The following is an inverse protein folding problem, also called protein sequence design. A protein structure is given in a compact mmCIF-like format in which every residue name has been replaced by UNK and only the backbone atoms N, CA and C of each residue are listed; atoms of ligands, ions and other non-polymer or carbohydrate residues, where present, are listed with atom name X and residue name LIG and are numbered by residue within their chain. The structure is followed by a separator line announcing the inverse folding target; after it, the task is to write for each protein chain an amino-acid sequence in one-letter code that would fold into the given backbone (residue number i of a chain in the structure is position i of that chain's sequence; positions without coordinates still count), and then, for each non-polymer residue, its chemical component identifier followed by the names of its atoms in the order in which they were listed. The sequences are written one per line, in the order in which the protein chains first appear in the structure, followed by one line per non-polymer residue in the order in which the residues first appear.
data_IF_917978569620
#
_entry.id   IF_917978569620
#
_cell.length_a   1.000
_cell.length_b   1.000
_cell.length_c   1.000
_cell.angle_alpha   90.00
_cell.angle_beta   90.00
_cell.angle_gamma   90.00
#
_symmetry.space_group_name_H-M   'P 1'
#
loop_
_entity.id
_entity.type
_entity.pdbx_description
1 polymer ?
#
# COMPACT_ATOMS: atom_id res chain seq x y z
N UNK A 1 -19.92 13.41 -6.72
CA UNK A 1 -19.10 12.95 -6.13
C UNK A 1 -19.12 11.99 -4.92
N UNK A 2 -18.51 10.48 -5.10
CA UNK A 2 -19.06 9.47 -4.64
C UNK A 2 -18.50 9.70 -2.81
N UNK A 3 -18.92 9.53 -1.85
CA UNK A 3 -18.47 8.90 -0.66
C UNK A 3 -17.04 8.40 -0.59
N UNK A 4 -15.78 8.97 -0.17
CA UNK A 4 -14.50 8.16 -0.08
C UNK A 4 -14.34 6.86 0.17
N UNK A 5 -15.38 6.42 0.96
CA UNK A 5 -15.77 5.26 1.21
C UNK A 5 -16.43 4.28 0.46
N UNK A 6 -16.90 5.04 -1.02
CA UNK A 6 -17.82 4.14 -2.06
C UNK A 6 -16.71 3.76 -2.75
N UNK A 7 -15.72 4.77 -3.28
CA UNK A 7 -14.44 5.27 -4.25
C UNK A 7 -13.83 3.49 -3.38
N UNK A 8 -13.29 3.82 -2.86
CA UNK A 8 -12.81 2.27 -1.40
C UNK A 8 -13.52 1.29 -1.89
N UNK A 9 -13.81 1.12 -1.29
CA UNK A 9 -15.55 -0.48 -1.58
C UNK A 9 -15.20 -0.70 -3.46
N UNK A 10 -15.48 0.50 -4.22
CA UNK A 10 -15.42 -0.16 -5.65
C UNK A 10 -14.48 -0.63 -5.90
N UNK A 11 -13.57 0.14 -5.91
CA UNK A 11 -11.69 0.36 -6.03
C UNK A 11 -11.38 -1.72 -5.72
N UNK A 12 -11.48 -1.53 -4.76
CA UNK A 12 -11.43 -3.74 -4.02
C UNK A 12 -12.20 -4.44 -4.73
N UNK A 13 -13.72 -4.34 -4.88
CA UNK A 13 -13.92 -5.26 -5.70
C UNK A 13 -13.58 -5.57 -7.15
N UNK A 14 -13.07 -4.63 -7.39
CA UNK A 14 -12.32 -4.34 -8.90
C UNK A 14 -11.01 -4.90 -8.63
N UNK A 15 -10.05 -4.85 -7.89
CA UNK A 15 -8.71 -5.03 -7.72
C UNK A 15 -8.39 -6.40 -7.54
N UNK A 16 -9.65 -7.31 -6.39
CA UNK A 16 -9.62 -8.50 -5.87
C UNK A 16 -9.51 -9.76 -7.10
N UNK A 17 -10.21 -9.12 -7.82
CA UNK A 17 -10.37 -10.23 -9.26
C UNK A 17 -9.26 -10.12 -10.63
N UNK A 18 -9.28 -8.73 -10.39
CA UNK A 18 -7.33 -8.47 -10.98
C UNK A 18 -6.81 -9.45 -10.58
N UNK A 19 -5.89 -9.55 -9.70
CA UNK A 19 -5.03 -9.68 -8.27
C UNK A 19 -5.19 -11.31 -8.65
N UNK A 20 -6.44 -11.73 -8.64
CA UNK A 20 -6.41 -13.69 -8.30
C UNK A 20 -6.35 -13.92 -9.70
N UNK A 21 -6.70 -13.34 -10.89
CA UNK A 21 -6.78 -13.78 -12.53
C UNK A 21 -5.37 -13.76 -12.59
N UNK A 22 -4.41 -12.83 -12.54
CA UNK A 22 -3.11 -11.99 -12.51
C UNK A 22 -2.34 -13.48 -11.94
N UNK A 23 -2.63 -13.30 -10.66
CA UNK A 23 -2.13 -14.60 -9.69
C UNK A 23 -1.77 -15.87 -10.70
N UNK A 24 -3.16 -16.26 -11.00
CA UNK A 24 -3.17 -17.57 -11.33
C UNK A 24 -2.30 -17.17 -13.11
N UNK A 25 -2.78 -16.66 -14.05
CA UNK A 25 -2.09 -16.73 -15.21
C UNK A 25 -0.07 -16.73 -14.89
N UNK A 26 0.22 -15.88 -13.93
CA UNK A 26 1.76 -15.73 -13.73
C UNK A 26 2.42 -17.09 -13.00
N UNK A 27 1.37 -17.81 -12.00
CA UNK A 27 2.01 -19.21 -11.90
C UNK A 27 1.89 -20.27 -13.35
N UNK A 28 1.25 -19.74 -13.87
CA UNK A 28 0.88 -20.57 -15.53
C UNK A 28 1.79 -20.61 -15.99
N UNK A 29 2.62 -19.62 -16.37
CA UNK A 29 3.55 -18.85 -17.47
C UNK A 29 4.96 -19.03 -16.77
N UNK A 30 4.92 -19.22 -15.10
CA UNK A 30 6.08 -19.75 -14.47
C UNK A 30 6.45 -21.49 -14.19
N UNK A 31 5.25 -22.28 -14.74
CA UNK A 31 5.28 -23.54 -14.94
C UNK A 31 5.34 -23.61 -16.25
N UNK A 32 5.12 -23.05 -17.52
CA UNK A 32 5.56 -23.30 -18.72
C UNK A 32 7.25 -22.50 -18.65
N UNK A 33 7.90 -22.01 -18.43
CA UNK A 33 9.29 -21.78 -18.73
C UNK A 33 10.16 -22.55 -17.84
N UNK A 34 9.95 -23.68 -16.93
CA UNK A 34 10.59 -24.62 -15.80
C UNK A 34 10.89 -25.83 -16.37
N UNK A 35 11.00 -26.01 -18.12
CA UNK A 35 11.03 -26.88 -18.35
C UNK A 35 12.72 -27.46 -17.40
N UNK A 36 12.46 -28.80 -17.09
CA UNK A 36 13.94 -29.36 -16.57
C UNK A 36 14.77 -28.49 -15.58
N UNK A 37 14.03 -27.88 -14.77
CA UNK A 37 14.80 -26.68 -13.48
C UNK A 37 14.24 -27.70 -11.84
N UNK A 38 15.35 -27.58 -11.17
CA UNK A 38 15.43 -28.09 -9.84
C UNK A 38 14.12 -27.45 -9.27
N UNK A 39 13.52 -28.65 -8.27
CA UNK A 39 12.10 -28.29 -7.53
C UNK A 39 11.56 -27.03 -6.83
N UNK A 40 13.20 -26.41 -6.37
CA UNK A 40 13.15 -25.18 -5.86
C UNK A 40 13.36 -23.83 -6.87
N UNK A 41 13.85 -24.20 -7.81
CA UNK A 41 13.78 -23.28 -8.36
C UNK A 41 12.63 -23.02 -9.69
N UNK A 42 11.43 -24.02 -9.84
CA UNK A 42 10.60 -24.02 -10.37
C UNK A 42 9.75 -23.85 -9.51
N UNK A 43 9.41 -23.50 -7.76
CA UNK A 43 8.60 -23.65 -7.23
C UNK A 43 8.75 -21.70 -6.81
N UNK A 44 10.39 -21.32 -6.81
CA UNK A 44 10.95 -19.85 -7.09
C UNK A 44 10.32 -18.81 -8.16
N UNK A 45 10.51 -19.63 -9.20
CA UNK A 45 9.99 -19.04 -10.46
C UNK A 45 8.49 -18.67 -10.65
N UNK A 46 8.05 -20.01 -10.27
CA UNK A 46 6.16 -19.60 -10.55
C UNK A 46 6.25 -18.53 -9.32
N UNK A 47 5.70 -18.85 -8.29
CA UNK A 47 5.72 -17.52 -7.39
C UNK A 47 6.43 -16.12 -7.95
N UNK A 48 7.63 -16.14 -8.55
CA UNK A 48 8.40 -14.68 -9.14
C UNK A 48 7.31 -14.45 -10.08
N UNK A 49 7.04 -14.83 -10.89
CA UNK A 49 5.91 -14.88 -12.18
C UNK A 49 4.75 -14.59 -11.73
N UNK A 50 3.55 -15.22 -10.62
CA UNK A 50 2.67 -14.67 -9.50
C UNK A 50 2.38 -13.74 -8.90
N UNK A 51 3.86 -13.12 -8.39
CA UNK A 51 3.75 -12.02 -7.77
C UNK A 51 4.45 -10.78 -8.80
N UNK A 52 4.42 -11.08 -10.03
CA UNK A 52 4.85 -10.11 -10.60
C UNK A 52 3.80 -9.57 -11.81
N UNK A 53 3.07 -10.63 -12.27
CA UNK A 53 1.83 -10.02 -12.40
C UNK A 53 0.58 -9.37 -11.25
N UNK A 54 0.23 -10.77 -10.29
CA UNK A 54 -0.53 -9.96 -9.63
C UNK A 54 -0.21 -8.76 -8.75
N UNK A 55 0.83 -8.59 -8.48
CA UNK A 55 1.17 -7.46 -7.90
C UNK A 55 1.37 -6.26 -8.70
N UNK A 56 1.24 -6.08 -9.90
CA UNK A 56 1.74 -5.04 -10.89
C UNK A 56 0.72 -4.42 -11.59
N UNK A 57 -0.51 -5.74 -11.56
CA UNK A 57 -2.10 -5.46 -12.33
C UNK A 57 -2.47 -5.19 -10.94
N UNK A 58 -2.40 -5.77 -9.71
CA UNK A 58 -3.07 -5.23 -8.37
C UNK A 58 -3.02 -3.44 -8.15
N UNK A 59 -1.27 -3.17 -8.25
CA UNK A 59 -0.96 -1.81 -7.79
C UNK A 59 -1.34 -1.01 -8.63
N UNK A 60 -1.63 -1.15 -10.35
CA UNK A 60 -1.82 -0.03 -11.48
C UNK A 60 -3.32 0.21 -11.78
N UNK A 61 -4.03 -1.53 -10.84
CA UNK A 61 -5.68 -1.06 -10.85
C UNK A 61 -6.11 -0.44 -9.97
N UNK A 62 -5.08 0.22 -8.99
CA UNK A 62 -6.08 0.87 -8.09
C UNK A 62 -5.50 2.23 -7.92
N UNK A 63 -4.45 2.60 -9.34
CA UNK A 63 -4.04 4.08 -9.76
C UNK A 63 -5.53 5.01 -9.76
N UNK A 64 -6.33 4.61 -10.53
CA UNK A 64 -7.50 5.57 -10.58
C UNK A 64 -8.43 5.50 -9.47
N UNK A 65 -8.33 4.75 -8.32
CA UNK A 65 -8.44 5.04 -6.69
C UNK A 65 -7.88 6.11 -6.19
N UNK A 66 -6.28 5.89 -6.51
CA UNK A 66 -5.95 6.63 -5.64
C UNK A 66 -5.81 8.07 -6.28
N UNK A 67 -5.73 8.44 -7.65
CA UNK A 67 -6.05 9.88 -8.26
C UNK A 67 -7.60 10.19 -7.81
N UNK A 68 -8.31 9.44 -7.28
CA UNK A 68 -9.67 10.02 -6.81
C UNK A 68 -9.61 10.78 -5.76
N UNK A 69 -8.75 10.02 -4.74
CA UNK A 69 -8.63 10.00 -3.17
C UNK A 69 -8.00 10.87 -3.12
N UNK A 70 -7.08 11.23 -3.92
CA UNK A 70 -5.73 12.37 -3.41
C UNK A 70 -6.63 13.14 -3.22
N UNK A 71 -7.91 14.31 -3.58
CA UNK A 71 -7.77 15.57 -2.83
C UNK A 71 -8.12 15.37 -1.55
N UNK A 72 -8.82 14.16 -1.27
CA UNK A 72 -9.67 13.95 -0.02
C UNK A 72 -7.89 14.30 1.10
N UNK A 73 -7.18 14.45 0.94
CA UNK A 73 -5.88 13.92 1.50
C UNK A 73 -5.20 15.83 1.37
N UNK A 74 -5.31 16.70 0.33
CA UNK A 74 -4.35 17.53 0.13
C UNK A 74 -5.55 18.81 0.35
N UNK A 75 -6.93 18.46 0.22
CA UNK A 75 -8.05 19.72 0.63
C UNK A 75 -7.90 20.53 1.96
N UNK A 76 -7.94 19.78 3.05
CA UNK A 76 -7.97 20.43 4.20
C UNK A 76 -6.58 20.77 4.52
N UNK A 77 -5.31 20.71 4.13
CA UNK A 77 -4.18 20.98 4.22
C UNK A 77 -3.50 22.16 3.58
N UNK A 78 -4.58 22.17 2.20
CA UNK A 78 -3.86 22.63 1.72
C UNK A 78 -3.62 24.40 1.48
N UNK A 79 -4.00 25.21 2.35
CA UNK A 79 -3.61 26.72 2.94
C UNK A 79 -3.47 26.94 4.41
N UNK A 80 -2.99 25.67 4.70
CA UNK A 80 -1.89 25.95 6.09
C UNK A 80 -0.39 25.75 5.95
N UNK A 81 0.36 26.41 6.25
CA UNK A 81 1.56 26.39 6.79
C UNK A 81 1.74 25.16 7.19
N UNK A 82 3.35 24.69 6.83
CA UNK A 82 4.21 23.65 7.20
C UNK A 82 4.36 23.31 7.93
N UNK A 83 4.15 24.23 9.68
CA UNK A 83 4.26 23.94 10.44
C UNK A 83 2.85 22.73 10.85
N UNK A 84 1.86 23.76 11.14
CA UNK A 84 0.43 23.33 10.91
C UNK A 84 0.25 22.26 10.21
N UNK A 85 0.50 22.11 9.15
CA UNK A 85 -0.03 20.83 8.65
C UNK A 85 0.80 19.51 8.73
N UNK A 86 2.21 19.65 9.77
CA UNK A 86 2.84 18.77 10.28
C UNK A 86 1.90 18.53 11.96
N UNK A 87 1.81 19.13 12.35
CA UNK A 87 1.00 19.36 13.57
C UNK A 87 -0.43 18.58 13.06
N UNK A 88 -1.43 18.85 12.28
CA UNK A 88 -2.49 17.91 11.75
C UNK A 88 -2.11 16.48 11.72
N UNK A 89 -0.78 16.05 10.82
CA UNK A 89 -0.74 15.00 10.34
C UNK A 89 -0.49 13.93 12.17
N UNK A 90 0.49 14.81 12.72
CA UNK A 90 1.51 14.29 13.48
C UNK A 90 -0.02 14.07 15.20
N UNK A 91 -0.65 15.11 14.71
CA UNK A 91 -2.14 15.02 16.13
C UNK A 91 -3.23 13.84 15.56
N UNK A 92 -3.33 13.92 14.26
CA UNK A 92 -4.37 12.72 13.92
C UNK A 92 -3.55 11.08 13.90
N UNK A 93 -2.30 10.93 13.62
CA UNK A 93 -1.44 10.05 13.28
C UNK A 93 -1.53 9.38 14.98
N UNK A 94 -1.37 10.46 15.78
CA UNK A 94 -1.39 9.95 17.23
C UNK A 94 -2.50 9.61 17.95
N UNK A 95 -3.52 9.98 17.12
CA UNK A 95 -5.09 10.01 17.70
C UNK A 95 -5.26 10.53 19.05
N UNK A 96 -5.13 11.92 18.64
CA UNK A 96 -5.07 13.00 19.80
C UNK A 96 -5.58 14.52 19.16
N UNK A 97 -6.34 14.75 19.40
CA UNK A 97 -7.56 15.93 19.18
C UNK A 97 -6.60 16.84 19.41
N UNK A 98 -6.87 17.57 18.33
CA UNK A 98 -6.54 19.32 18.34
C UNK A 98 -7.30 20.06 19.64
N UNK A 99 -6.47 20.87 20.49
CA UNK A 99 -7.28 21.52 21.04
C UNK A 99 -7.13 22.90 21.08
N UNK A 100 -7.39 23.92 20.94
CA UNK A 100 -9.06 23.91 21.49
C UNK A 100 -9.76 22.75 20.22
N UNK A 101 -10.79 22.56 20.69
CA UNK A 101 -12.21 21.75 19.63
C UNK A 101 -12.64 22.35 18.75
N UNK A 102 -12.42 23.83 18.93
CA UNK A 102 -13.79 24.81 18.64
C UNK A 102 -12.53 25.41 17.35
N UNK A 103 -11.07 25.44 17.27
CA UNK A 103 -10.04 26.14 16.23
C UNK A 103 -10.96 25.34 14.89
N UNK A 104 -10.42 26.21 13.90
CA UNK A 104 -10.04 25.48 12.88
C UNK A 104 -9.47 24.89 12.39
N UNK A 105 -8.15 24.53 13.03
CA UNK A 105 -7.39 23.50 13.17
C UNK A 105 -7.77 22.46 13.43
N UNK A 106 -8.55 21.88 14.43
CA UNK A 106 -9.24 20.87 14.58
C UNK A 106 -10.13 20.39 13.93
N UNK A 107 -11.10 21.41 13.51
CA UNK A 107 -12.35 21.30 12.08
C UNK A 107 -11.09 20.46 10.87
N UNK A 108 -10.00 21.21 10.55
CA UNK A 108 -9.14 21.05 9.09
C UNK A 108 -8.80 19.43 9.53
N UNK A 109 -8.18 19.24 10.77
CA UNK A 109 -7.21 18.02 11.24
C UNK A 109 -8.85 16.91 11.06
N UNK A 110 -10.10 17.22 11.43
CA UNK A 110 -11.17 16.40 11.62
C UNK A 110 -11.42 15.95 9.88
N UNK A 111 -11.39 16.62 9.09
CA UNK A 111 -11.39 16.43 7.68
C UNK A 111 -10.17 15.67 7.04
N UNK A 112 -9.20 15.79 7.22
CA UNK A 112 -8.25 15.17 6.57
C UNK A 112 -8.09 13.94 7.26
N UNK A 113 -8.62 13.68 8.73
CA UNK A 113 -8.86 12.20 9.50
C UNK A 113 -9.67 11.31 8.50
N UNK A 114 -10.79 11.84 8.42
CA UNK A 114 -11.64 11.22 7.39
C UNK A 114 -10.78 11.21 5.91
N UNK A 115 -10.19 11.66 5.07
CA UNK A 115 -9.66 11.39 4.00
C UNK A 115 -8.64 10.46 4.05
N UNK A 116 -8.09 10.42 5.28
CA UNK A 116 -6.58 9.47 5.69
C UNK A 116 -7.62 8.18 6.19
N UNK A 117 -8.32 8.29 6.48
CA UNK A 117 -9.28 6.99 7.02
C UNK A 117 -9.64 6.08 5.71
N UNK A 118 -10.29 6.79 4.71
CA UNK A 118 -10.40 5.69 3.48
C UNK A 118 -8.85 5.95 2.60
N UNK A 119 -8.18 6.87 2.45
CA UNK A 119 -7.17 6.56 1.48
C UNK A 119 -6.19 5.66 2.17
N UNK A 120 -5.48 5.63 3.43
CA UNK A 120 -4.51 4.95 4.15
C UNK A 120 -4.57 3.40 3.55
N UNK A 121 -5.17 2.71 3.87
CA UNK A 121 -5.48 1.40 3.59
C UNK A 121 -5.52 1.15 2.21
N UNK A 122 -5.94 1.62 1.02
CA UNK A 122 -5.27 1.58 -0.34
C UNK A 122 -4.20 2.63 -0.79
N UNK A 123 -3.63 3.11 -0.42
CA UNK A 123 -1.82 3.49 -0.43
C UNK A 123 -1.24 2.36 0.19
N UNK A 124 -1.91 1.66 1.33
CA UNK A 124 -1.01 0.18 2.07
C UNK A 124 -1.29 -0.55 0.55
N UNK A 125 -2.46 -1.04 0.34
CA UNK A 125 -2.28 -1.92 -0.50
C UNK A 125 -1.84 -2.34 -1.64
N UNK A 126 -1.58 -0.53 -2.47
CA UNK A 126 -0.90 -0.39 -3.64
C UNK A 126 0.41 -0.30 -3.56
N UNK A 127 1.17 -0.19 -2.46
CA UNK A 127 2.15 -0.19 -1.82
C UNK A 127 2.76 -1.63 -2.09
N UNK A 128 2.28 -2.08 -1.21
CA UNK A 128 2.45 -3.79 -0.94
C UNK A 128 2.60 -4.75 -1.99
N UNK A 129 1.31 -4.25 -3.00
CA UNK A 129 1.20 -4.75 -4.42
C UNK A 129 2.36 -4.73 -5.35
N UNK A 130 2.54 -3.33 -5.18
CA UNK A 130 3.99 -2.80 -6.08
C UNK A 130 5.36 -3.58 -5.48
N UNK A 131 5.50 -3.98 -4.28
CA UNK A 131 6.67 -4.29 -3.63
C UNK A 131 7.06 -5.82 -4.26
N UNK A 132 5.75 -6.96 -4.26
CA UNK A 132 5.09 -7.94 -4.43
C UNK A 132 5.90 -8.11 -5.94
N UNK A 133 5.19 -7.32 -6.47
CA UNK A 133 5.24 -7.47 -8.16
C UNK A 133 6.80 -7.06 -8.59
N UNK A 134 7.90 -5.84 -7.88
CA UNK A 134 8.96 -5.50 -8.39
C UNK A 134 9.92 -6.74 -7.60
N UNK A 135 9.57 -7.51 -6.73
CA UNK A 135 9.95 -8.25 -5.49
C UNK A 135 10.38 -9.39 -6.39
N UNK A 136 8.88 -9.75 -7.61
CA UNK A 136 8.35 -11.51 -7.60
C UNK A 136 9.46 -11.66 -8.88
N UNK A 137 9.87 -11.33 -9.65
CA UNK A 137 11.02 -11.12 -10.46
C UNK A 137 12.76 -11.82 -10.48
N UNK A 138 12.47 -11.20 -9.23
CA UNK A 138 13.85 -11.18 -8.50
C UNK A 138 13.82 -13.24 -7.67
N UNK A 139 12.81 -13.66 -7.40
CA UNK A 139 12.41 -14.96 -6.75
C UNK A 139 13.66 -15.93 -7.65
N UNK A 140 13.17 -16.16 -8.62
CA UNK A 140 14.61 -17.26 -9.52
C UNK A 140 16.07 -16.64 -9.18
N UNK A 141 16.06 -15.76 -9.65
CA UNK A 141 17.95 -15.43 -9.04
C UNK A 141 18.07 -15.09 -7.44
N UNK A 142 18.08 -15.59 -6.53
CA UNK A 142 17.99 -15.68 -5.74
C UNK A 142 19.13 -17.14 -5.49
N UNK A 143 18.84 -18.04 -6.23
CA UNK A 143 19.69 -19.34 -5.67
C UNK A 143 20.25 -19.81 -7.42
N UNK A 144 20.65 -18.36 -8.34
CA UNK A 144 21.35 -18.62 -9.53
C UNK A 144 22.94 -18.75 -9.21
N UNK A 145 23.35 -19.94 -9.53
CA UNK A 145 24.58 -20.05 -9.74
C UNK A 145 25.96 -18.69 -9.73
N UNK A 146 25.64 -17.96 -10.34
CA UNK A 146 26.11 -16.30 -10.82
C UNK A 146 25.84 -15.76 -9.26
N UNK A 147 27.24 -15.61 -8.64
CA UNK A 147 27.46 -15.14 -7.34
C UNK A 147 26.92 -13.47 -7.38
N UNK A 148 27.22 -12.93 -8.71
CA UNK A 148 27.18 -11.63 -8.53
C UNK A 148 25.48 -11.26 -8.99
N UNK A 149 24.47 -12.14 -9.26
CA UNK A 149 23.03 -11.62 -9.70
C UNK A 149 22.12 -12.35 -8.64
N UNK A 150 22.66 -13.34 -8.26
CA UNK A 150 22.13 -14.31 -7.08
C UNK A 150 22.59 -12.97 -5.54
N UNK A 151 23.70 -12.69 -5.46
CA UNK A 151 24.28 -11.64 -4.39
C UNK A 151 23.37 -10.53 -4.03
N UNK A 152 23.17 -9.50 -5.89
CA UNK A 152 21.88 -8.74 -5.42
C UNK A 152 20.46 -8.85 -5.29
N UNK A 153 20.02 -10.15 -6.17
CA UNK A 153 18.81 -10.50 -5.83
C UNK A 153 18.64 -10.49 -4.55
N UNK A 154 19.55 -11.11 -3.58
CA UNK A 154 19.06 -11.69 -2.13
C UNK A 154 19.64 -10.63 -1.51
N UNK A 155 19.70 -9.48 -2.11
CA UNK A 155 20.28 -8.27 -1.46
C UNK A 155 18.91 -7.26 -1.47
N UNK A 156 18.06 -7.33 -2.42
CA UNK A 156 17.22 -6.14 -3.25
C UNK A 156 15.68 -7.16 -2.06
N UNK A 157 15.86 -8.16 -2.50
CA UNK A 157 14.90 -9.20 -1.74
C UNK A 157 14.74 -8.77 -0.92
N UNK A 158 15.54 -9.12 0.13
CA UNK A 158 15.54 -8.74 1.81
C UNK A 158 15.46 -7.16 2.19
N UNK A 159 16.17 -6.43 1.36
CA UNK A 159 15.68 -5.10 1.62
C UNK A 159 13.80 -4.59 1.18
N UNK A 160 13.41 -5.73 -0.49
CA UNK A 160 11.98 -5.34 -0.30
C UNK A 160 11.14 -5.88 0.88
N UNK A 161 11.42 -6.97 0.95
CA UNK A 161 10.87 -7.30 2.65
C UNK A 161 10.94 -6.47 3.88
N UNK A 162 12.17 -6.06 4.41
CA UNK A 162 12.52 -5.16 5.52
C UNK A 162 11.66 -3.83 5.37
N UNK A 163 11.76 -3.30 4.39
CA UNK A 163 10.92 -2.20 3.57
C UNK A 163 9.35 -2.26 3.44
N UNK A 164 9.04 -3.32 3.27
CA UNK A 164 7.33 -3.89 3.37
C UNK A 164 6.98 -4.18 4.14
N UNK A 165 7.58 -4.47 5.28
CA UNK A 165 7.51 -5.21 6.71
C UNK A 165 7.60 -3.81 7.43
N UNK A 166 8.53 -2.89 7.40
CA UNK A 166 8.38 -1.31 8.21
C UNK A 166 6.93 -0.82 7.39
N UNK A 167 6.79 -0.45 6.25
CA UNK A 167 6.11 -0.14 5.88
C UNK A 167 4.36 -0.19 6.00
N UNK A 168 4.03 -1.66 6.64
CA UNK A 168 3.22 -2.39 6.69
C UNK A 168 2.34 -1.83 8.40
N UNK A 169 4.21 -1.66 8.67
CA UNK A 169 3.89 -1.36 10.41
C UNK A 169 3.21 -0.08 10.35
N UNK A 170 4.05 0.72 10.15
CA UNK A 170 4.15 2.38 10.03
C UNK A 170 2.48 3.16 9.60
N UNK A 171 2.24 2.07 8.91
CA UNK A 171 1.11 2.46 7.93
C UNK A 171 0.09 1.94 8.91
N UNK A 172 -0.04 0.93 9.34
CA UNK A 172 -0.89 -0.15 10.29
C UNK A 172 -1.01 0.61 11.36
N UNK A 173 0.13 1.45 11.84
CA UNK A 173 -0.66 2.15 13.03
C UNK A 173 -1.14 3.77 12.83
N UNK A 174 -0.65 4.44 11.77
CA UNK A 174 -1.38 5.69 11.07
C UNK A 174 -2.62 5.65 10.96
N UNK A 175 -2.95 4.25 10.46
CA UNK A 175 -4.56 4.01 10.46
C UNK A 175 -5.31 3.70 11.57
N UNK A 176 -4.43 3.18 12.64
CA UNK A 176 -5.19 2.85 13.87
C UNK A 176 -5.56 4.36 14.86
N UNK A 177 -4.28 5.44 14.37
CA UNK A 177 -4.40 6.19 14.94
C UNK A 177 -5.74 7.33 13.95
N UNK A 178 -5.69 7.58 12.89
CA UNK A 178 -6.51 8.06 12.38
C UNK A 178 -8.18 7.95 12.83
N UNK A 179 -8.14 6.37 13.42
CA UNK A 179 -9.70 5.67 13.55
C UNK A 179 -9.30 6.33 14.97
N UNK A 180 -8.79 6.07 15.85
CA UNK A 180 -8.53 6.99 17.13
C UNK A 180 -9.02 8.36 17.11
N UNK A 181 -8.67 8.99 16.52
CA UNK A 181 -8.65 10.47 16.04
C UNK A 181 -9.99 10.47 15.89
N UNK A 182 -10.65 10.26 15.01
CA UNK A 182 -12.23 10.55 14.31
C UNK A 182 -13.30 9.74 15.83
N UNK A 183 -12.73 8.77 16.42
CA UNK A 183 -13.32 8.09 17.44
C UNK A 183 -13.43 9.61 18.62
N UNK A 184 -12.11 10.05 18.93
CA UNK A 184 -12.21 11.07 19.90
C UNK A 184 -12.86 12.11 19.48
N UNK A 185 -12.61 12.36 18.28
CA UNK A 185 -14.08 14.36 17.76
C UNK A 185 -14.97 13.32 17.89
N UNK A 186 -15.97 12.35 17.55
CA UNK A 186 -17.14 12.12 17.38
C UNK A 186 -18.27 12.26 19.29
N UNK A 187 -16.91 12.15 19.95
CA UNK A 187 -17.68 11.83 21.48
C UNK A 187 -17.63 13.22 21.67
N UNK A 188 -17.48 14.33 21.05
CA UNK A 188 -17.72 16.02 21.60
C UNK A 188 -18.89 16.35 20.72
#
# INVERSE_FOLDING_TARGET
MGEPQDIAARARRRTVPIVIVALVVGAVVGVLVTDDASALERVLTVLGFALALGGLSGAVSLLPATFRLAPSMQLPVRDLDAADRRAVQRAVYAGRPIEPSDSDLADRAAEWARGAAASLPHARAQFLLLFAGIGGPQMPNVIRDDAWSAGFSRVFVTALVVVGIAAAISSGRNVRGTRRYLAATAER
#
